data_IF_951860787449
#
_entry.id   IF_951860787449
#
_cell.length_a   1.000
_cell.length_b   1.000
_cell.length_c   1.000
_cell.angle_alpha   90.00
_cell.angle_beta   90.00
_cell.angle_gamma   90.00
#
_symmetry.space_group_name_H-M   'P 1'
#
loop_
_entity.id
_entity.type
_entity.pdbx_description
1 polymer ?
#
# COMPACT_ATOMS: atom_id res chain seq x y z
N UNK A 1 50.20 -1.79 -39.63
CA UNK A 1 50.70 -0.67 -39.26
C UNK A 1 49.98 0.54 -39.51
N UNK A 2 48.82 0.60 -40.24
CA UNK A 2 47.92 1.69 -40.27
C UNK A 2 47.33 1.94 -38.85
N UNK A 3 46.82 1.08 -38.06
CA UNK A 3 46.06 0.85 -37.08
C UNK A 3 46.84 1.61 -35.77
N UNK A 4 48.00 1.52 -35.52
CA UNK A 4 48.88 2.06 -34.95
C UNK A 4 49.25 4.03 -34.87
N UNK A 5 49.22 4.21 -36.49
CA UNK A 5 49.47 5.21 -36.75
C UNK A 5 47.58 5.90 -36.21
N UNK A 6 46.87 5.26 -36.78
CA UNK A 6 45.77 5.97 -36.64
C UNK A 6 44.96 6.54 -35.17
N UNK A 7 45.84 5.57 -34.76
CA UNK A 7 45.20 5.10 -32.76
C UNK A 7 46.36 6.45 -32.48
N UNK A 8 47.27 6.99 -32.71
CA UNK A 8 47.74 8.03 -32.64
C UNK A 8 47.23 9.84 -32.64
N UNK A 9 46.27 9.50 -33.55
CA UNK A 9 45.75 10.73 -33.99
C UNK A 9 44.72 11.40 -33.29
N UNK A 10 44.22 12.44 -32.50
CA UNK A 10 43.20 12.79 -31.84
C UNK A 10 41.99 12.97 -32.80
N UNK A 11 41.89 12.64 -34.43
CA UNK A 11 40.85 12.64 -34.94
C UNK A 11 40.07 11.01 -34.86
N UNK A 12 40.81 10.06 -34.26
CA UNK A 12 40.53 8.59 -34.04
C UNK A 12 39.73 8.55 -32.78
N UNK A 13 39.94 9.52 -31.51
CA UNK A 13 39.39 9.40 -30.81
C UNK A 13 38.27 10.37 -30.62
N UNK A 14 37.51 10.76 -31.88
CA UNK A 14 36.38 11.16 -32.00
C UNK A 14 35.30 10.41 -32.33
N UNK A 15 33.96 10.60 -31.64
CA UNK A 15 33.12 9.40 -31.64
C UNK A 15 33.26 7.92 -31.63
N UNK A 16 34.41 7.27 -30.41
CA UNK A 16 35.19 6.22 -30.20
C UNK A 16 33.36 5.52 -29.45
N UNK A 17 33.50 4.41 -30.39
CA UNK A 17 32.57 3.41 -29.00
C UNK A 17 32.80 2.02 -28.69
N UNK A 18 32.15 1.68 -27.81
CA UNK A 18 33.22 0.55 -27.06
C UNK A 18 33.75 -0.58 -27.48
N UNK A 19 32.96 -0.78 -29.02
CA UNK A 19 33.28 -2.27 -29.72
C UNK A 19 34.82 -1.19 -30.73
N UNK A 20 34.67 -0.42 -31.40
CA UNK A 20 35.71 -0.03 -31.26
C UNK A 20 37.23 -0.24 -30.65
N UNK A 21 37.16 0.38 -29.24
CA UNK A 21 38.04 0.24 -28.61
C UNK A 21 38.04 -1.40 -28.20
N UNK A 22 37.56 -2.46 -28.00
CA UNK A 22 37.51 -4.21 -27.99
C UNK A 22 38.23 -4.09 -29.31
N UNK A 23 38.22 -3.75 -30.18
CA UNK A 23 39.00 -4.17 -31.49
C UNK A 23 40.55 -4.05 -31.52
N UNK A 24 40.19 -2.54 -31.07
CA UNK A 24 41.77 -2.04 -31.11
C UNK A 24 42.77 -2.74 -29.84
N UNK A 25 42.37 -3.15 -28.82
CA UNK A 25 42.51 -4.04 -27.67
C UNK A 25 43.08 -5.25 -27.92
N UNK A 26 42.33 -5.99 -28.79
CA UNK A 26 42.43 -7.40 -29.57
C UNK A 26 43.62 -7.38 -30.18
N UNK A 27 43.28 -6.36 -31.21
CA UNK A 27 45.30 -6.37 -32.05
C UNK A 27 46.21 -5.93 -31.60
N UNK A 28 45.92 -4.75 -30.63
CA UNK A 28 47.28 -4.35 -29.98
C UNK A 28 48.13 -5.18 -28.95
N UNK A 29 47.00 -6.18 -28.33
CA UNK A 29 47.48 -7.28 -27.46
C UNK A 29 48.65 -7.39 -27.75
N UNK A 30 48.38 -8.41 -28.50
CA UNK A 30 49.44 -9.62 -29.49
C UNK A 30 50.84 -8.97 -29.81
N UNK A 31 51.01 -7.26 -29.80
CA UNK A 31 52.30 -6.59 -30.08
C UNK A 31 52.72 -5.88 -28.84
N UNK A 32 51.92 -5.48 -27.93
CA UNK A 32 52.59 -5.07 -26.44
C UNK A 32 53.65 -6.01 -25.61
N UNK A 33 53.69 -7.56 -25.89
CA UNK A 33 54.80 -7.97 -25.39
C UNK A 33 56.11 -7.70 -26.32
N UNK A 34 56.20 -6.88 -27.44
CA UNK A 34 57.47 -5.99 -28.06
C UNK A 34 58.16 -4.73 -27.48
N UNK A 35 56.84 -4.29 -26.20
CA UNK A 35 57.27 -3.05 -25.70
C UNK A 35 58.62 -3.21 -24.24
N UNK A 36 59.69 -2.67 -24.44
CA UNK A 36 60.66 -3.42 -23.53
C UNK A 36 60.19 -2.54 -22.19
N UNK A 37 60.66 -3.41 -21.16
CA UNK A 37 60.21 -3.61 -19.50
C UNK A 37 61.02 -2.75 -18.93
N UNK A 38 62.15 -2.43 -19.15
CA UNK A 38 62.95 -1.60 -18.64
C UNK A 38 62.84 -0.25 -18.37
N UNK A 39 61.96 0.38 -19.02
CA UNK A 39 61.71 2.26 -19.01
C UNK A 39 60.56 2.77 -18.89
N UNK A 40 59.75 2.34 -18.15
CA UNK A 40 58.50 2.73 -17.63
C UNK A 40 58.69 3.69 -16.64
N UNK A 41 58.37 5.35 -17.22
CA UNK A 41 57.84 6.17 -16.62
C UNK A 41 56.53 5.53 -15.87
N UNK A 42 56.30 5.82 -14.47
CA UNK A 42 54.67 5.79 -13.42
C UNK A 42 54.07 7.11 -14.38
N UNK A 43 53.16 6.52 -15.29
CA UNK A 43 51.79 7.93 -15.84
C UNK A 43 50.82 7.95 -14.62
N UNK A 44 50.97 9.06 -14.02
CA UNK A 44 50.02 9.19 -13.14
C UNK A 44 48.49 9.88 -14.11
N UNK A 45 47.71 8.70 -14.13
CA UNK A 45 46.39 9.29 -14.53
C UNK A 45 45.41 10.28 -13.35
N UNK A 46 45.23 10.92 -13.31
CA UNK A 46 44.38 11.96 -12.16
C UNK A 46 43.27 12.34 -13.04
N UNK A 47 41.74 11.75 -13.35
CA UNK A 47 40.55 12.63 -13.94
C UNK A 47 40.13 12.84 -13.24
N UNK A 48 39.72 13.97 -12.50
CA UNK A 48 38.95 14.17 -11.88
C UNK A 48 37.49 14.31 -12.81
N UNK A 49 36.45 13.54 -11.85
CA UNK A 49 35.00 13.12 -12.45
C UNK A 49 33.96 14.59 -12.73
N UNK A 50 34.05 14.82 -13.92
CA UNK A 50 33.10 15.65 -14.01
C UNK A 50 31.45 15.35 -14.17
N UNK A 51 30.81 16.24 -12.75
CA UNK A 51 28.97 15.66 -13.03
C UNK A 51 28.69 16.30 -14.05
N UNK A 52 28.32 15.26 -15.10
CA UNK A 52 27.52 15.62 -16.07
C UNK A 52 25.99 16.50 -15.16
N UNK A 53 25.32 16.78 -16.26
CA UNK A 53 23.72 17.78 -15.86
C UNK A 53 22.94 16.41 -15.58
N UNK A 54 22.48 16.41 -14.39
CA UNK A 54 21.20 15.74 -13.53
C UNK A 54 20.09 15.24 -14.72
N UNK A 55 20.10 13.99 -15.38
CA UNK A 55 18.87 13.58 -16.16
C UNK A 55 17.69 12.89 -15.00
N UNK A 56 16.87 13.67 -15.13
CA UNK A 56 15.63 12.62 -14.71
C UNK A 56 15.04 11.51 -15.46
N UNK A 57 15.86 10.41 -14.96
CA UNK A 57 15.01 8.99 -15.70
C UNK A 57 14.66 8.46 -14.46
N UNK A 58 13.13 8.28 -15.22
CA UNK A 58 11.84 8.16 -14.43
C UNK A 58 11.91 6.36 -14.77
N UNK A 59 12.35 5.54 -14.05
CA UNK A 59 12.47 4.00 -13.71
C UNK A 59 11.32 3.92 -13.65
N UNK A 60 10.54 2.86 -14.60
CA UNK A 60 9.16 2.64 -14.50
C UNK A 60 9.46 1.52 -13.95
N UNK A 61 8.82 1.14 -12.54
CA UNK A 61 8.49 0.34 -11.37
C UNK A 61 9.11 0.28 -9.85
N UNK A 62 9.82 1.92 -10.15
CA UNK A 62 10.37 1.84 -8.76
C UNK A 62 9.90 3.90 -8.15
N UNK A 63 9.05 4.07 -8.77
CA UNK A 63 7.37 4.91 -8.49
C UNK A 63 6.51 4.33 -8.33
N UNK A 64 5.69 3.65 -7.02
CA UNK A 64 4.46 3.74 -7.00
C UNK A 64 4.29 2.55 -5.78
N UNK A 65 5.17 2.10 -4.99
CA UNK A 65 4.87 0.96 -3.30
C UNK A 65 5.76 1.85 -2.30
N UNK A 66 6.52 2.78 -2.15
CA UNK A 66 6.46 3.72 -0.66
C UNK A 66 5.62 4.74 -0.97
N UNK A 67 5.68 5.63 -1.95
CA UNK A 67 4.30 6.94 -2.12
C UNK A 67 3.33 6.46 -1.80
N UNK A 68 2.52 5.38 -1.85
CA UNK A 68 1.22 5.00 -1.36
C UNK A 68 1.36 4.80 -0.06
N UNK A 69 2.15 3.86 0.81
CA UNK A 69 2.41 3.88 1.95
C UNK A 69 2.56 5.28 2.88
N UNK A 70 3.45 6.29 2.38
CA UNK A 70 3.63 7.56 2.79
C UNK A 70 2.32 8.44 2.66
N UNK A 71 1.13 8.33 1.61
CA UNK A 71 0.23 8.82 1.54
C UNK A 71 -0.67 7.71 2.99
N UNK A 72 -0.51 6.45 2.50
CA UNK A 72 -1.32 5.96 3.66
C UNK A 72 -0.80 6.57 5.67
N UNK A 73 0.24 6.57 5.64
CA UNK A 73 0.84 7.05 7.06
C UNK A 73 0.12 8.67 7.47
N UNK A 74 0.66 9.34 6.33
CA UNK A 74 0.00 10.80 6.51
C UNK A 74 -1.71 11.45 6.80
N UNK A 75 -2.65 10.45 6.18
CA UNK A 75 -3.80 10.13 5.83
C UNK A 75 -4.34 9.84 7.69
N UNK A 76 -3.19 8.33 7.93
CA UNK A 76 -3.59 8.01 9.36
C UNK A 76 -3.56 9.25 10.01
N UNK A 77 -2.21 9.49 9.92
CA UNK A 77 -1.91 10.72 11.34
C UNK A 77 -2.83 11.89 11.21
N UNK A 78 -3.29 12.36 10.32
CA UNK A 78 -4.42 13.56 9.62
C UNK A 78 -5.72 12.98 10.47
N UNK A 79 -6.05 11.43 10.16
CA UNK A 79 -7.74 11.70 10.62
C UNK A 79 -7.59 11.05 12.37
N UNK A 80 -6.41 10.31 13.18
CA UNK A 80 -6.34 10.66 14.55
C UNK A 80 -6.10 12.06 14.53
N UNK A 81 -5.70 12.51 14.33
CA UNK A 81 -6.17 14.54 14.79
C UNK A 81 -7.26 14.68 14.84
N UNK A 82 -7.99 14.49 13.61
CA UNK A 82 -8.91 15.27 13.36
C UNK A 82 -10.41 14.43 13.52
N UNK A 83 -10.69 13.77 14.49
CA UNK A 83 -11.56 12.33 15.10
C UNK A 83 -12.82 13.15 15.63
N UNK A 84 -13.11 14.43 15.88
CA UNK A 84 -13.91 15.74 15.90
C UNK A 84 -14.51 15.93 14.54
N UNK A 85 -14.25 15.84 13.43
CA UNK A 85 -15.31 16.13 12.27
C UNK A 85 -16.13 14.80 11.90
N UNK A 86 -17.24 15.26 11.97
CA UNK A 86 -18.64 14.90 12.31
C UNK A 86 -18.59 13.51 11.22
N UNK A 87 -17.95 13.47 9.82
CA UNK A 87 -17.97 12.14 8.91
C UNK A 87 -17.01 11.13 9.35
N UNK A 88 -15.88 11.43 10.38
CA UNK A 88 -14.81 10.81 10.79
C UNK A 88 -15.14 10.10 11.88
N UNK A 89 -15.77 10.63 12.65
CA UNK A 89 -16.69 10.52 14.15
C UNK A 89 -17.97 9.13 13.53
N UNK A 90 -18.46 9.19 12.48
CA UNK A 90 -19.46 8.57 12.37
C UNK A 90 -18.57 6.83 11.74
N UNK A 91 -17.50 6.98 10.92
CA UNK A 91 -16.75 5.84 10.65
C UNK A 91 -16.35 5.03 11.60
N UNK A 92 -15.65 6.06 13.01
CA UNK A 92 -15.39 5.46 14.03
C UNK A 92 -16.77 4.56 14.92
N UNK A 93 -17.82 5.30 15.04
CA UNK A 93 -18.99 4.79 15.61
C UNK A 93 -19.87 3.54 14.51
N UNK A 94 -19.25 3.53 13.84
CA UNK A 94 -20.18 2.58 13.09
C UNK A 94 -21.41 3.05 12.68
N UNK A 95 -21.86 4.12 12.37
CA UNK A 95 -23.06 4.53 11.65
C UNK A 95 -22.96 4.71 10.23
N UNK A 96 -24.23 4.80 9.57
CA UNK A 96 -24.10 4.86 8.12
C UNK A 96 -23.79 5.80 7.49
N UNK A 97 -23.38 5.89 6.76
CA UNK A 97 -22.82 7.46 6.06
C UNK A 97 -24.05 7.34 4.73
N UNK A 98 -23.89 8.71 4.54
CA UNK A 98 -24.39 9.27 3.40
C UNK A 98 -23.28 9.48 2.05
N UNK A 99 -24.10 9.39 1.14
CA UNK A 99 -23.69 10.27 -0.06
C UNK A 99 -22.46 11.72 0.22
N UNK A 100 -23.65 12.23 0.69
CA UNK A 100 -23.21 13.65 1.25
C UNK A 100 -21.79 13.50 2.04
N UNK A 101 -22.04 12.71 3.21
CA UNK A 101 -20.47 12.08 4.09
C UNK A 101 -19.34 11.71 3.39
N UNK A 102 -19.51 10.64 2.43
CA UNK A 102 -18.30 10.52 1.14
C UNK A 102 -17.78 12.18 0.65
N UNK A 103 -18.72 12.96 0.13
CA UNK A 103 -17.94 13.67 -0.82
C UNK A 103 -17.21 14.66 0.49
N UNK A 104 -17.62 15.03 1.27
CA UNK A 104 -17.02 15.73 2.52
C UNK A 104 -15.87 15.20 2.72
N UNK A 105 -15.64 13.74 2.93
CA UNK A 105 -14.24 12.78 2.70
C UNK A 105 -13.51 13.52 2.09
N UNK A 106 -13.92 13.44 1.10
CA UNK A 106 -12.74 13.41 -0.46
C UNK A 106 -12.86 14.45 -0.26
N UNK A 107 -13.38 15.83 -0.06
CA UNK A 107 -12.81 17.14 -0.28
C UNK A 107 -12.25 17.25 1.13
N UNK A 108 -12.21 16.90 2.76
CA UNK A 108 -11.29 17.27 3.65
C UNK A 108 -10.06 16.48 3.06
N UNK A 109 -9.81 15.35 2.57
CA UNK A 109 -8.57 14.48 2.10
C UNK A 109 -8.06 15.80 0.79
N UNK A 110 -8.48 16.16 0.13
CA UNK A 110 -7.72 16.74 -0.96
C UNK A 110 -7.34 18.06 -0.46
N UNK A 111 -8.26 18.96 0.01
CA UNK A 111 -7.97 20.13 0.68
C UNK A 111 -6.59 20.05 1.63
N UNK A 112 -6.79 19.11 2.42
CA UNK A 112 -5.45 18.94 3.55
C UNK A 112 -4.47 18.36 2.68
N UNK A 113 -4.07 18.49 1.83
CA UNK A 113 -3.27 18.37 0.75
C UNK A 113 -2.41 16.90 0.91
N UNK A 114 -3.45 16.03 1.73
CA UNK A 114 -2.51 14.83 1.80
C UNK A 114 -2.56 13.76 0.89
N UNK A 115 -3.45 14.07 0.08
CA UNK A 115 -3.07 12.71 -1.47
C UNK A 115 -3.67 13.59 -2.79
N UNK A 116 -2.83 13.10 -3.68
CA UNK A 116 -3.36 13.55 -4.99
C UNK A 116 -4.28 13.14 -5.25
N UNK A 117 -5.49 13.25 -6.14
CA UNK A 117 -6.80 12.78 -6.80
C UNK A 117 -6.57 11.37 -7.14
N UNK A 118 -5.29 11.11 -8.18
CA UNK A 118 -5.12 9.78 -8.39
C UNK A 118 -4.71 8.96 -6.70
N UNK A 119 -4.13 8.93 -5.83
CA UNK A 119 -3.73 8.18 -4.55
C UNK A 119 -5.64 8.37 -4.08
N UNK A 120 -6.43 9.11 -3.75
CA UNK A 120 -7.35 9.07 -3.50
C UNK A 120 -8.17 8.03 -4.44
N UNK A 121 -8.00 8.00 -5.31
CA UNK A 121 -8.63 6.82 -6.84
C UNK A 121 -8.47 5.66 -6.19
N UNK A 122 -7.07 5.54 -5.90
CA UNK A 122 -6.36 4.39 -6.05
C UNK A 122 -6.93 3.78 -4.69
N UNK A 123 -6.49 4.58 -3.67
CA UNK A 123 -7.37 4.50 -1.98
C UNK A 123 -8.87 3.85 -2.75
N UNK A 124 -9.63 4.06 -2.74
CA UNK A 124 -11.19 3.76 -3.23
C UNK A 124 -11.20 2.24 -3.97
N UNK A 125 -10.03 2.35 -4.86
CA UNK A 125 -10.14 0.90 -5.26
C UNK A 125 -9.64 -0.31 -4.65
N UNK A 126 -8.20 0.03 -4.12
CA UNK A 126 -7.57 -1.21 -2.95
C UNK A 126 -8.60 -1.38 -1.91
N UNK A 127 -9.87 -0.04 -1.68
CA UNK A 127 -10.17 -0.48 -0.12
C UNK A 127 -11.87 -1.14 -0.28
N UNK A 128 -12.23 -1.09 -1.97
CA UNK A 128 -13.10 -0.72 -2.50
C UNK A 128 -14.81 -0.02 -1.94
N UNK A 129 -14.37 1.49 -1.54
CA UNK A 129 -14.78 2.16 -1.42
C UNK A 129 -13.25 3.47 -0.55
N UNK A 130 -14.22 4.83 -0.14
CA UNK A 130 -13.37 5.78 0.53
C UNK A 130 -14.03 5.44 2.20
N UNK A 131 -15.08 5.09 2.58
CA UNK A 131 -15.19 4.56 4.14
C UNK A 131 -14.32 3.63 4.74
N UNK A 132 -14.55 2.27 3.80
CA UNK A 132 -13.23 1.26 4.36
C UNK A 132 -12.17 1.63 3.84
N UNK A 133 -11.22 2.27 3.32
CA UNK A 133 -10.27 2.90 3.00
C UNK A 133 -9.77 4.01 4.36
N UNK A 134 -11.01 4.88 4.84
CA UNK A 134 -10.55 5.32 6.26
C UNK A 134 -10.52 4.41 7.43
N UNK A 135 -11.96 3.56 7.74
CA UNK A 135 -11.68 2.77 8.68
C UNK A 135 -10.11 1.55 9.04
N UNK A 136 -9.88 1.14 8.00
CA UNK A 136 -8.56 0.58 7.54
C UNK A 136 -7.55 1.24 8.58
N UNK A 137 -7.60 2.29 8.71
CA UNK A 137 -6.49 3.53 8.57
C UNK A 137 -6.66 3.58 10.55
N UNK A 138 -7.81 3.91 10.89
CA UNK A 138 -7.84 4.06 12.17
C UNK A 138 -8.83 3.62 12.85
N UNK A 139 -9.53 2.32 12.53
CA UNK A 139 -10.14 1.24 12.90
C UNK A 139 -11.60 1.74 13.72
N UNK A 140 -12.34 0.86 13.78
CA UNK A 140 -13.77 1.42 15.00
C UNK A 140 -13.57 1.68 16.04
N UNK A 141 -14.23 2.16 16.79
CA UNK A 141 -14.60 2.80 18.45
C UNK A 141 -15.16 1.25 18.83
N UNK A 142 -14.37 1.20 20.32
CA UNK A 142 -14.36 -0.51 20.79
C UNK A 142 -15.68 -0.89 21.62
N UNK A 143 -16.35 0.69 21.71
CA UNK A 143 -17.56 0.61 22.46
C UNK A 143 -18.92 0.05 21.13
N UNK A 144 -18.23 0.95 20.30
CA UNK A 144 -18.98 0.76 18.94
C UNK A 144 -19.02 -0.86 18.40
N UNK A 145 -17.85 -1.13 18.30
CA UNK A 145 -17.85 -2.56 17.47
C UNK A 145 -18.69 -3.81 19.04
N UNK A 146 -18.65 -3.11 19.90
CA UNK A 146 -19.18 -3.68 21.15
C UNK A 146 -20.83 -4.20 20.61
N UNK A 147 -21.35 -2.99 20.67
CA UNK A 147 -22.44 -2.32 20.39
C UNK A 147 -23.20 -3.13 19.19
N UNK A 148 -22.35 -3.50 18.16
CA UNK A 148 -22.47 -3.72 17.21
C UNK A 148 -22.91 -5.27 17.12
N UNK A 149 -21.84 -6.06 17.86
CA UNK A 149 -21.83 -7.68 17.83
C UNK A 149 -22.83 -7.73 19.21
N UNK A 150 -23.85 -6.72 19.78
CA UNK A 150 -24.54 -7.51 20.80
C UNK A 150 -25.41 -7.26 20.07
N UNK A 151 -26.20 -7.26 19.10
CA UNK A 151 -27.23 -7.83 18.13
C UNK A 151 -27.07 -9.14 18.07
N UNK A 152 -26.05 -9.65 17.57
CA UNK A 152 -25.22 -11.08 17.70
C UNK A 152 -25.94 -11.58 18.96
N UNK A 153 -25.23 -11.21 20.07
CA UNK A 153 -25.10 -12.08 21.25
C UNK A 153 -27.06 -12.12 21.88
N UNK A 154 -27.56 -11.36 21.32
CA UNK A 154 -29.11 -10.97 22.12
C UNK A 154 -29.65 -12.24 22.40
N UNK A 155 -30.27 -12.45 23.09
CA UNK A 155 -30.76 -13.56 23.38
C UNK A 155 -30.17 -15.11 23.48
N UNK A 156 -28.84 -15.22 23.61
CA UNK A 156 -27.88 -16.34 24.13
C UNK A 156 -26.75 -16.15 24.84
N UNK A 157 -26.64 -17.63 25.27
CA UNK A 157 -25.85 -17.59 26.43
C UNK A 157 -24.52 -18.30 25.74
N UNK A 158 -23.73 -17.39 25.54
CA UNK A 158 -22.17 -17.96 25.06
C UNK A 158 -21.40 -18.32 26.12
N UNK A 159 -21.04 -19.49 25.53
CA UNK A 159 -19.64 -20.40 26.30
C UNK A 159 -18.18 -19.26 26.73
N UNK A 160 -17.46 -20.06 27.07
CA UNK A 160 -16.35 -18.72 27.35
C UNK A 160 -15.64 -18.98 25.72
N UNK A 161 -15.51 -19.99 25.44
CA UNK A 161 -14.53 -20.03 24.18
C UNK A 161 -15.39 -18.93 23.05
N UNK A 162 -16.44 -19.31 22.94
CA UNK A 162 -17.62 -18.63 22.11
C UNK A 162 -17.12 -16.44 22.41
N UNK A 163 -17.46 -16.49 23.68
CA UNK A 163 -16.88 -15.15 24.16
C UNK A 163 -15.33 -14.82 23.83
N UNK A 164 -14.57 -15.33 24.02
CA UNK A 164 -13.58 -14.87 23.69
C UNK A 164 -12.62 -14.78 22.48
N UNK A 165 -13.90 -15.73 21.37
CA UNK A 165 -13.76 -15.47 19.59
C UNK A 165 -15.09 -14.53 19.20
N UNK A 166 -15.44 -13.89 19.79
CA UNK A 166 -16.26 -12.30 19.48
C UNK A 166 -15.64 -11.39 20.19
N UNK A 167 -14.87 -11.91 21.51
CA UNK A 167 -13.95 -10.64 21.52
C UNK A 167 -12.75 -10.48 20.64
N UNK A 168 -11.80 -11.40 20.03
CA UNK A 168 -11.07 -11.59 18.93
C UNK A 168 -11.58 -11.00 17.68
N UNK A 169 -12.95 -10.41 17.76
CA UNK A 169 -13.52 -9.97 16.20
C UNK A 169 -13.35 -8.61 16.75
N UNK A 170 -14.02 -8.41 17.84
CA UNK A 170 -13.88 -6.56 18.65
C UNK A 170 -12.59 -6.23 18.33
N UNK A 171 -11.51 -7.40 18.99
CA UNK A 171 -10.26 -6.22 18.86
C UNK A 171 -10.18 -6.28 17.17
N UNK A 172 -10.24 -7.31 16.18
CA UNK A 172 -10.11 -6.87 14.85
C UNK A 172 -10.40 -5.93 14.35
N UNK A 173 -11.83 -5.58 14.42
CA UNK A 173 -12.64 -4.51 14.34
C UNK A 173 -12.13 -3.19 14.74
N UNK A 174 -11.74 -2.71 16.05
CA UNK A 174 -10.91 -1.85 16.72
C UNK A 174 -9.76 -1.38 15.67
N UNK A 175 -9.24 -2.36 15.49
CA UNK A 175 -7.97 -2.07 14.90
C UNK A 175 -7.72 -1.83 13.04
N UNK A 176 -8.30 -2.62 12.48
CA UNK A 176 -8.83 -3.07 10.94
C UNK A 176 -9.83 -2.21 10.75
N UNK A 177 -11.16 -2.07 11.32
CA UNK A 177 -11.71 -0.82 11.27
C UNK A 177 -13.45 -1.75 10.25
N UNK A 178 -12.96 -3.26 9.39
CA UNK A 178 -13.76 -4.28 8.90
C UNK A 178 -13.13 -5.08 8.76
N UNK A 179 -14.16 -6.22 8.74
CA UNK A 179 -13.60 -8.05 8.60
C UNK A 179 -14.12 -8.50 7.51
N UNK A 180 -13.49 -9.33 6.45
CA UNK A 180 -13.96 -10.30 6.01
C UNK A 180 -14.09 -11.78 6.55
N UNK A 181 -14.93 -12.06 6.48
CA UNK A 181 -16.09 -13.55 6.53
C UNK A 181 -14.73 -14.21 6.48
N UNK A 182 -13.69 -14.72 5.49
CA UNK A 182 -12.61 -15.63 5.35
C UNK A 182 -11.50 -15.69 6.45
N UNK A 183 -11.19 -14.56 6.52
CA UNK A 183 -10.53 -14.13 7.75
C UNK A 183 -10.62 -14.96 8.78
N UNK A 184 -11.99 -15.13 9.39
CA UNK A 184 -12.23 -16.19 10.62
C UNK A 184 -11.87 -17.50 10.17
N UNK A 185 -11.42 -17.77 9.29
CA UNK A 185 -10.84 -19.45 8.88
C UNK A 185 -9.59 -19.30 9.46
N UNK A 186 -8.50 -17.79 9.54
CA UNK A 186 -7.30 -18.34 9.56
C UNK A 186 -6.68 -17.60 10.98
N UNK A 187 -5.57 -18.02 11.29
CA UNK A 187 -5.15 -17.11 12.38
C UNK A 187 -5.24 -15.97 13.03
N UNK A 188 -5.44 -15.31 14.04
CA UNK A 188 -5.85 -15.73 15.06
C UNK A 188 -7.06 -16.51 15.54
N UNK A 189 -8.07 -16.60 14.84
CA UNK A 189 -9.51 -16.78 14.64
C UNK A 189 -9.51 -18.35 14.77
N UNK A 190 -8.53 -19.11 14.52
CA UNK A 190 -8.63 -20.81 14.47
C UNK A 190 -7.88 -21.13 15.60
N UNK A 191 -7.06 -20.16 16.29
CA UNK A 191 -6.25 -20.59 17.41
C UNK A 191 -7.01 -21.37 18.42
N UNK A 192 -8.28 -20.86 18.61
CA UNK A 192 -9.24 -21.51 19.48
C UNK A 192 -9.52 -22.63 19.63
N UNK A 193 -9.89 -22.77 17.68
CA UNK A 193 -10.63 -24.05 17.78
C UNK A 193 -10.05 -24.19 15.93
N UNK A 194 -9.52 -25.66 15.31
CA UNK A 194 -8.95 -25.41 14.26
C UNK A 194 -10.41 -25.42 13.05
N UNK A 195 -11.49 -25.50 13.37
CA UNK A 195 -12.89 -25.43 12.49
C UNK A 195 -12.96 -24.09 12.50
N UNK A 196 -12.73 -22.92 13.01
CA UNK A 196 -12.86 -21.53 12.80
C UNK A 196 -14.34 -21.42 13.69
N UNK A 197 -14.71 -20.74 13.04
CA UNK A 197 -16.24 -20.57 13.98
C UNK A 197 -17.28 -21.79 13.87
N UNK A 198 -17.10 -22.29 12.30
CA UNK A 198 -18.18 -23.73 12.92
C UNK A 198 -17.65 -24.59 13.98
N UNK A 199 -16.17 -24.64 14.47
CA UNK A 199 -16.36 -25.26 15.98
C UNK A 199 -17.03 -24.83 17.16
N UNK A 200 -17.02 -23.60 17.07
CA UNK A 200 -18.04 -22.43 18.21
C UNK A 200 -19.34 -22.77 17.98
N UNK A 201 -19.90 -22.43 17.03
CA UNK A 201 -21.42 -22.04 16.86
C UNK A 201 -22.01 -22.90 15.86
N UNK A 202 -23.11 -22.99 15.85
CA UNK A 202 -24.20 -23.93 14.59
C UNK A 202 -24.02 -23.11 13.23
N UNK A 203 -24.19 -24.24 12.52
CA UNK A 203 -23.75 -23.13 11.37
C UNK A 203 -24.81 -22.21 10.84
N UNK A 204 -26.26 -21.99 11.35
CA UNK A 204 -27.36 -20.83 11.67
C UNK A 204 -26.54 -19.80 12.79
N UNK A 205 -26.02 -20.00 13.60
CA UNK A 205 -25.41 -18.81 14.18
C UNK A 205 -24.21 -18.51 13.43
N UNK A 206 -23.30 -19.29 12.59
CA UNK A 206 -22.17 -18.63 11.74
C UNK A 206 -22.95 -17.58 10.73
N UNK A 207 -23.76 -18.11 10.05
CA UNK A 207 -24.53 -17.25 9.21
C UNK A 207 -25.14 -15.68 9.72
N UNK A 208 -25.67 -16.04 11.02
CA UNK A 208 -25.98 -14.76 11.69
C UNK A 208 -24.50 -13.90 11.82
N UNK A 209 -23.49 -14.73 12.22
CA UNK A 209 -22.87 -14.06 12.78
C UNK A 209 -21.92 -13.40 11.08
N UNK A 210 -21.77 -13.73 10.32
CA UNK A 210 -21.57 -13.45 9.04
C UNK A 210 -22.20 -12.05 8.51
N UNK A 211 -23.61 -12.52 8.59
CA UNK A 211 -24.69 -11.11 8.01
C UNK A 211 -24.48 -9.77 9.03
N UNK A 212 -23.56 -9.98 10.67
CA UNK A 212 -23.82 -8.67 10.74
C UNK A 212 -22.66 -8.36 10.88
N UNK A 213 -21.50 -8.96 10.42
CA UNK A 213 -20.07 -8.39 10.13
C UNK A 213 -20.31 -8.38 8.48
N UNK A 214 -21.26 -8.32 7.74
CA UNK A 214 -21.58 -7.56 6.36
C UNK A 214 -22.05 -6.56 6.97
N UNK A 215 -23.21 -6.22 7.81
CA UNK A 215 -23.40 -5.25 7.91
C UNK A 215 -22.57 -4.34 8.69
N UNK A 216 -21.91 -4.66 9.02
CA UNK A 216 -20.99 -3.65 9.56
C UNK A 216 -20.13 -2.93 8.76
N UNK A 217 -19.66 -3.47 7.99
CA UNK A 217 -18.93 -3.30 6.52
C UNK A 217 -19.56 -2.46 5.77
N UNK A 218 -21.03 -2.69 5.50
CA UNK A 218 -21.91 -1.97 4.58
C UNK A 218 -22.29 -0.77 5.32
N UNK A 219 -21.99 -0.57 6.92
CA UNK A 219 -22.52 1.08 7.27
C UNK A 219 -21.26 2.15 6.92
N UNK A 220 -19.98 1.42 6.55
CA UNK A 220 -18.57 2.56 5.80
C UNK A 220 -18.96 2.97 4.20
N UNK A 221 -20.21 2.03 3.69
CA UNK A 221 -19.99 2.47 2.34
C UNK A 221 -21.74 3.05 2.31
N UNK A 222 -21.86 4.21 1.27
CA UNK A 222 -22.86 4.67 1.21
C UNK A 222 -24.31 4.21 0.76
N UNK A 223 -25.06 4.47 1.96
CA UNK A 223 -26.10 3.85 1.26
C UNK A 223 -26.75 4.50 0.02
N UNK A 224 -27.27 3.65 -0.81
CA UNK A 224 -27.99 4.49 -2.09
C UNK A 224 -28.95 4.62 -1.56
N UNK A 225 -29.43 6.29 -2.06
CA UNK A 225 -30.53 6.96 -2.03
C UNK A 225 -31.60 6.00 -1.91
N UNK A 226 -32.93 6.14 -1.34
CA UNK A 226 -33.90 5.39 -2.12
C UNK A 226 -34.52 6.45 -3.05
N UNK A 227 -33.91 5.69 -4.41
CA UNK A 227 -34.43 6.62 -5.47
C UNK A 227 -35.79 6.65 -5.15
N UNK A 228 -36.15 7.73 -5.55
CA UNK A 228 -37.73 8.20 -5.22
C UNK A 228 -38.52 7.71 -6.48
N UNK A 229 -39.17 6.35 -6.84
CA UNK A 229 -39.96 6.33 -7.72
C UNK A 229 -41.19 7.90 -8.14
N UNK A 230 -40.51 8.26 -8.53
CA UNK A 230 -41.59 9.28 -9.33
C UNK A 230 -42.50 8.56 -9.91
N UNK A 231 -43.81 8.27 -9.65
CA UNK A 231 -44.88 7.71 -10.55
C UNK A 231 -45.49 8.88 -11.20
#
# INVERSE_FOLDING_TARGET
MALILDVQTDEWWENVTTPMLETLRRRLRALVKLIEKHRRKPIYTDFEDEMGSEINVELPGFASAGDFEKFRAKTRAFLLEHQDQVVIHKLRMNEPLTAADLDELEKILSESGLGEPEEIARAKEVSHGLGLFVRSLIGLDRQAAKQSLAIFQSGKTLTANQIDFVNLIINHLTEHGAIDAALLYESPFTDLTPQGPDGLFTSAQVDELIATLEQITATALAFPSPQIITA
#
